data_IF_172267788191
#
_entry.id   IF_172267788191
#
_cell.length_a   1.000
_cell.length_b   1.000
_cell.length_c   1.000
_cell.angle_alpha   90.00
_cell.angle_beta   90.00
_cell.angle_gamma   90.00
#
_symmetry.space_group_name_H-M   'P 1'
#
loop_
_entity.id
_entity.type
_entity.pdbx_description
1 polymer ?
#
# COMPACT_ATOMS: atom_id res chain seq x y z
N UNK A 1 36.70 -6.35 64.83
CA UNK A 1 36.09 -7.77 63.42
C UNK A 1 34.96 -6.96 63.16
N UNK A 2 35.53 -6.48 61.93
CA UNK A 2 34.02 -6.43 60.99
C UNK A 2 33.67 -7.33 59.68
N UNK A 3 32.79 -8.28 59.79
CA UNK A 3 31.97 -9.25 59.09
C UNK A 3 32.13 -8.67 57.47
N UNK A 4 32.62 -10.11 56.83
CA UNK A 4 32.59 -9.36 54.78
C UNK A 4 31.33 -9.13 54.65
N UNK A 5 30.97 -8.57 53.64
CA UNK A 5 29.72 -8.88 53.13
C UNK A 5 29.38 -9.77 52.86
N UNK A 6 28.10 -9.82 53.45
CA UNK A 6 26.75 -11.45 53.51
C UNK A 6 26.89 -11.94 51.97
N UNK A 7 26.66 -12.90 51.61
CA UNK A 7 26.43 -13.35 50.52
C UNK A 7 25.01 -12.74 50.10
N UNK A 8 24.18 -12.62 51.27
CA UNK A 8 22.59 -12.37 50.77
C UNK A 8 22.11 -10.64 50.78
N UNK A 9 23.49 -10.02 51.12
CA UNK A 9 23.56 -8.75 50.90
C UNK A 9 24.08 -8.64 49.24
N UNK A 10 25.14 -9.25 48.89
CA UNK A 10 25.27 -9.04 47.49
C UNK A 10 24.30 -9.51 46.50
N UNK A 11 23.80 -10.58 46.67
CA UNK A 11 22.50 -11.17 46.21
C UNK A 11 21.39 -10.31 45.22
N UNK A 12 20.94 -9.85 46.16
CA UNK A 12 20.06 -8.52 46.63
C UNK A 12 20.95 -7.48 45.86
N UNK A 13 22.34 -6.68 45.86
CA UNK A 13 22.47 -5.88 45.09
C UNK A 13 22.67 -6.05 43.56
N UNK A 14 22.79 -7.43 43.31
CA UNK A 14 23.16 -7.52 42.13
C UNK A 14 21.57 -7.94 40.61
N UNK A 15 20.32 -8.28 41.86
CA UNK A 15 19.03 -7.95 41.12
C UNK A 15 18.41 -6.90 41.65
N UNK A 16 18.93 -5.42 41.89
CA UNK A 16 18.17 -4.57 42.07
C UNK A 16 18.95 -3.58 40.60
N UNK A 17 20.41 -3.67 40.11
CA UNK A 17 20.72 -3.35 38.82
C UNK A 17 20.43 -3.77 37.38
N UNK A 18 19.74 -5.22 37.37
CA UNK A 18 19.58 -5.59 36.48
C UNK A 18 18.00 -5.36 36.54
N UNK A 19 16.96 -5.36 37.10
CA UNK A 19 15.72 -4.80 36.76
C UNK A 19 15.60 -3.49 36.85
N UNK A 20 16.88 -2.35 37.21
CA UNK A 20 17.19 -0.75 36.37
C UNK A 20 17.18 -1.16 35.21
N UNK A 21 17.77 -1.73 34.26
CA UNK A 21 18.24 -1.86 32.71
C UNK A 21 17.12 -1.82 31.33
N UNK A 22 16.12 -2.65 31.95
CA UNK A 22 14.75 -3.24 31.55
C UNK A 22 13.41 -2.13 31.42
N UNK A 23 13.72 -0.96 32.14
CA UNK A 23 12.72 0.19 32.32
C UNK A 23 13.09 1.36 31.43
N UNK A 24 14.56 1.71 30.83
CA UNK A 24 14.49 1.94 29.89
C UNK A 24 14.62 2.11 28.56
N UNK A 25 14.68 0.37 28.67
CA UNK A 25 14.19 -0.07 26.98
C UNK A 25 12.51 0.05 26.78
N UNK A 26 11.76 0.46 27.68
CA UNK A 26 10.69 -0.03 27.29
C UNK A 26 9.90 1.46 26.79
N UNK A 27 10.38 2.32 26.83
CA UNK A 27 9.85 3.62 25.72
C UNK A 27 10.44 3.28 24.67
N UNK A 28 9.32 3.63 23.64
CA UNK A 28 9.32 3.16 22.29
C UNK A 28 9.94 4.28 21.72
N UNK A 29 11.12 3.60 20.50
CA UNK A 29 11.87 5.00 19.95
C UNK A 29 10.95 5.64 19.10
N UNK A 30 9.79 5.54 18.92
CA UNK A 30 8.92 6.78 18.33
C UNK A 30 8.74 7.56 19.26
N UNK A 31 8.55 7.61 20.74
CA UNK A 31 8.10 8.31 21.15
C UNK A 31 9.16 9.81 21.39
N UNK A 32 10.45 9.82 20.54
CA UNK A 32 11.05 10.99 20.54
C UNK A 32 10.95 11.39 19.06
N UNK A 33 9.94 11.06 18.41
CA UNK A 33 9.82 11.65 17.06
C UNK A 33 8.96 12.53 16.90
N UNK A 34 9.36 13.70 17.97
CA UNK A 34 9.59 15.50 17.43
C UNK A 34 10.53 15.31 16.49
N UNK A 35 9.65 14.75 15.08
CA UNK A 35 10.32 14.81 13.88
C UNK A 35 9.58 16.82 13.36
N UNK A 36 9.66 17.73 14.29
CA UNK A 36 9.05 19.08 13.70
C UNK A 36 8.79 19.07 12.13
N UNK A 37 7.75 19.27 11.62
CA UNK A 37 7.41 19.26 10.35
C UNK A 37 7.71 20.41 10.10
N UNK A 38 8.67 20.78 9.40
CA UNK A 38 9.34 21.85 8.83
C UNK A 38 7.75 22.29 7.70
N UNK A 39 6.74 23.18 8.75
CA UNK A 39 6.00 23.05 7.72
C UNK A 39 6.28 23.39 6.28
N UNK A 40 6.34 22.96 4.92
CA UNK A 40 6.46 22.98 4.48
C UNK A 40 5.88 23.56 3.36
N UNK A 41 5.76 25.23 3.51
CA UNK A 41 4.50 26.16 2.75
C UNK A 41 4.86 26.54 0.97
N UNK A 42 4.31 25.60 0.40
CA UNK A 42 4.37 25.36 -0.83
C UNK A 42 3.66 26.91 -1.95
N UNK A 43 4.43 27.56 -1.96
CA UNK A 43 4.09 28.99 -2.53
C UNK A 43 3.23 29.03 -3.50
N UNK A 44 3.31 28.22 -4.89
CA UNK A 44 2.44 27.93 -5.84
C UNK A 44 1.14 26.24 -5.30
N UNK A 45 0.76 26.51 -6.03
CA UNK A 45 -0.44 25.61 -6.29
C UNK A 45 -0.96 25.42 -7.82
N UNK A 46 -1.46 23.66 -7.93
CA UNK A 46 -1.54 23.49 -9.25
C UNK A 46 -3.51 24.05 -9.41
N UNK A 47 -3.93 24.63 -10.64
CA UNK A 47 -5.33 24.80 -10.92
C UNK A 47 -5.92 23.48 -11.17
N UNK A 48 -7.31 23.69 -10.78
CA UNK A 48 -7.92 22.72 -10.78
C UNK A 48 -8.42 22.51 -12.45
N UNK A 49 -8.75 21.46 -12.35
CA UNK A 49 -8.68 20.30 -13.56
C UNK A 49 -9.66 21.61 -14.64
N UNK A 50 -11.11 21.74 -13.95
CA UNK A 50 -12.28 22.44 -14.69
C UNK A 50 -11.81 24.03 -14.70
N UNK A 51 -10.73 24.68 -14.33
CA UNK A 51 -9.83 25.94 -15.02
C UNK A 51 -8.96 25.71 -15.81
N UNK A 52 -8.13 24.83 -16.40
CA UNK A 52 -7.62 24.69 -17.63
C UNK A 52 -8.45 23.78 -18.80
N UNK A 53 -8.33 24.89 -20.02
CA UNK A 53 -8.92 24.18 -21.18
C UNK A 53 -7.41 24.03 -22.17
N UNK A 54 -7.75 22.45 -22.45
CA UNK A 54 -6.63 22.01 -24.07
C UNK A 54 -7.30 22.99 -24.69
N UNK A 55 -6.21 23.71 -25.97
CA UNK A 55 -6.51 23.88 -26.84
C UNK A 55 -6.02 23.37 -27.81
N UNK A 56 -6.73 23.56 -29.28
CA UNK A 56 -6.83 22.50 -30.35
C UNK A 56 -4.99 21.68 -30.43
N UNK A 57 -4.43 20.97 -30.42
CA UNK A 57 -3.21 20.43 -30.23
C UNK A 57 -3.24 18.58 -29.92
N UNK A 58 -1.93 18.46 -29.64
CA UNK A 58 -1.38 16.69 -29.42
C UNK A 58 -2.15 16.84 -28.02
N UNK A 59 -2.24 17.32 -26.86
CA UNK A 59 -2.53 17.40 -25.87
C UNK A 59 -3.92 16.99 -25.63
N UNK A 60 -4.82 17.94 -26.09
CA UNK A 60 -6.01 17.59 -26.81
C UNK A 60 -6.59 16.27 -26.88
N UNK A 61 -6.03 16.03 -28.61
CA UNK A 61 -5.87 14.56 -29.07
C UNK A 61 -6.26 13.52 -28.00
N UNK A 62 -4.96 13.66 -27.03
CA UNK A 62 -4.54 12.54 -26.79
C UNK A 62 -5.67 12.20 -25.36
N UNK A 63 -5.82 13.66 -24.63
CA UNK A 63 -6.74 13.59 -23.81
C UNK A 63 -8.14 12.97 -24.14
N UNK A 64 -8.95 13.46 -25.46
CA UNK A 64 -10.10 12.58 -25.71
C UNK A 64 -10.15 11.78 -26.09
N UNK A 65 -8.94 10.93 -27.02
CA UNK A 65 -9.07 9.49 -27.10
C UNK A 65 -8.56 8.38 -26.04
N UNK A 66 -7.95 9.44 -24.58
CA UNK A 66 -8.44 8.42 -23.21
C UNK A 66 -9.46 8.43 -22.76
N UNK A 67 -9.92 9.46 -22.86
CA UNK A 67 -11.62 9.71 -22.14
C UNK A 67 -12.80 8.46 -22.61
N UNK A 68 -12.28 9.03 -24.43
CA UNK A 68 -13.25 7.93 -25.22
C UNK A 68 -12.86 6.57 -25.09
N UNK A 69 -11.70 6.03 -24.89
CA UNK A 69 -11.18 4.82 -23.69
C UNK A 69 -11.84 4.11 -22.70
N UNK A 70 -11.66 5.12 -22.07
CA UNK A 70 -12.13 4.51 -20.61
C UNK A 70 -13.46 5.07 -20.25
N UNK A 71 -13.90 5.63 -20.78
CA UNK A 71 -15.68 5.13 -20.98
C UNK A 71 -16.24 4.63 -21.63
N UNK A 72 -16.01 3.97 -22.42
CA UNK A 72 -16.32 3.08 -23.01
C UNK A 72 -15.69 1.47 -23.21
N UNK A 73 -14.80 1.45 -21.87
CA UNK A 73 -14.63 -0.19 -21.50
C UNK A 73 -16.04 -0.60 -21.19
N UNK A 74 -16.03 -2.30 -21.65
CA UNK A 74 -17.03 -2.86 -21.73
C UNK A 74 -16.95 -3.80 -20.32
N UNK A 75 -18.34 -3.02 -19.10
CA UNK A 75 -18.45 -3.43 -17.55
C UNK A 75 -18.52 -4.88 -17.55
N UNK A 76 -19.21 -5.65 -18.79
CA UNK A 76 -19.27 -7.23 -18.32
C UNK A 76 -18.16 -7.27 -18.23
N UNK A 77 -17.33 -7.61 -19.31
CA UNK A 77 -15.85 -7.92 -18.94
C UNK A 77 -15.02 -7.50 -17.95
N UNK A 78 -14.76 -6.05 -17.71
CA UNK A 78 -14.75 -5.83 -16.83
C UNK A 78 -14.90 -6.45 -15.43
N UNK A 79 -16.13 -6.61 -15.11
CA UNK A 79 -16.73 -7.00 -13.71
C UNK A 79 -17.30 -8.53 -13.53
N UNK A 80 -16.86 -9.60 -15.10
CA UNK A 80 -16.77 -10.80 -14.94
C UNK A 80 -15.69 -11.60 -14.15
N UNK A 81 -14.56 -11.69 -13.61
CA UNK A 81 -14.03 -12.18 -12.51
C UNK A 81 -14.95 -11.69 -11.38
N UNK A 82 -15.10 -10.66 -10.60
CA UNK A 82 -15.30 -10.40 -9.62
C UNK A 82 -17.32 -11.22 -9.12
N UNK A 83 -17.88 -11.27 -10.52
CA UNK A 83 -19.62 -11.89 -10.37
C UNK A 83 -19.13 -13.31 -10.58
N UNK A 84 -18.13 -13.94 -10.93
CA UNK A 84 -17.69 -15.52 -11.14
C UNK A 84 -17.32 -15.83 -9.59
N UNK A 85 -16.72 -15.34 -9.18
CA UNK A 85 -16.29 -15.06 -7.69
C UNK A 85 -17.43 -15.26 -6.91
N UNK A 86 -18.33 -14.41 -6.77
CA UNK A 86 -19.19 -13.92 -6.27
C UNK A 86 -20.69 -15.07 -6.53
N UNK A 87 -20.45 -16.00 -7.11
CA UNK A 87 -21.45 -16.63 -7.92
C UNK A 87 -22.59 -16.14 -8.78
N UNK A 88 -22.44 -14.80 -8.89
CA UNK A 88 -23.40 -14.26 -10.14
C UNK A 88 -23.27 -14.53 -11.75
N UNK A 89 -24.23 -14.12 -12.03
CA UNK A 89 -24.21 -14.04 -13.52
C UNK A 89 -23.15 -13.52 -14.18
N UNK A 90 -22.18 -13.56 -14.97
CA UNK A 90 -21.08 -13.26 -15.45
C UNK A 90 -20.84 -13.04 -17.33
N UNK A 91 -21.85 -11.87 -17.72
CA UNK A 91 -21.79 -11.81 -18.87
C UNK A 91 -20.53 -11.27 -19.30
N UNK A 92 -20.14 -11.22 -20.83
CA UNK A 92 -18.39 -10.57 -21.37
C UNK A 92 -17.85 -11.38 -21.35
N UNK A 93 -16.87 -11.43 -22.78
CA UNK A 93 -16.03 -12.06 -23.18
C UNK A 93 -14.91 -12.04 -22.04
N UNK A 94 -14.03 -13.24 -22.02
CA UNK A 94 -13.04 -13.48 -21.09
C UNK A 94 -11.99 -12.75 -21.34
N UNK A 95 -11.05 -11.87 -20.61
CA UNK A 95 -9.91 -10.56 -20.68
C UNK A 95 -8.79 -11.39 -21.11
N UNK A 96 -8.24 -12.58 -20.79
CA UNK A 96 -7.30 -13.14 -20.54
C UNK A 96 -6.38 -12.62 -19.33
N UNK A 97 -4.97 -13.44 -19.76
CA UNK A 97 -4.20 -12.47 -19.07
C UNK A 97 -4.28 -12.74 -16.98
N UNK A 98 -4.10 -11.08 -16.47
CA UNK A 98 -4.38 -11.19 -15.59
C UNK A 98 -5.70 -10.79 -15.13
N UNK A 99 -6.57 -11.63 -15.50
CA UNK A 99 -8.23 -11.59 -15.80
C UNK A 99 -8.32 -12.72 -15.68
N UNK A 100 -7.72 -13.80 -15.53
CA UNK A 100 -7.69 -15.08 -15.83
C UNK A 100 -7.88 -15.92 -14.22
N UNK A 101 -9.05 -17.11 -14.14
CA UNK A 101 -9.13 -17.66 -12.90
C UNK A 101 -8.49 -19.08 -13.30
N UNK A 102 -7.53 -18.86 -13.33
CA UNK A 102 -6.33 -19.82 -13.32
C UNK A 102 -5.16 -19.60 -12.39
N UNK A 103 -5.10 -18.89 -12.32
CA UNK A 103 -4.02 -18.66 -11.28
C UNK A 103 -2.67 -18.68 -11.17
N UNK A 104 -1.50 -18.37 -10.78
CA UNK A 104 -0.44 -17.98 -11.19
C UNK A 104 0.46 -19.21 -11.08
N UNK A 105 1.35 -19.39 -12.03
CA UNK A 105 2.89 -20.41 -11.47
C UNK A 105 3.99 -19.53 -11.77
N UNK A 106 4.69 -19.51 -10.54
CA UNK A 106 6.18 -19.39 -10.98
C UNK A 106 6.86 -20.72 -11.93
N UNK A 107 6.56 -21.76 -11.22
CA UNK A 107 7.38 -22.88 -12.07
C UNK A 107 7.56 -23.09 -13.52
N UNK A 108 5.76 -22.61 -13.42
CA UNK A 108 5.74 -22.65 -15.60
C UNK A 108 5.58 -21.39 -16.57
N UNK A 109 6.22 -20.20 -15.61
CA UNK A 109 6.72 -18.95 -16.04
C UNK A 109 5.16 -18.55 -16.72
N UNK A 110 3.69 -19.12 -15.81
CA UNK A 110 2.77 -18.65 -16.14
C UNK A 110 2.42 -17.78 -15.27
N UNK A 111 2.06 -16.16 -15.88
CA UNK A 111 1.16 -14.86 -15.41
C UNK A 111 -0.33 -14.52 -15.59
N UNK A 112 -0.66 -15.86 -15.95
CA UNK A 112 -2.00 -15.60 -15.96
C UNK A 112 -2.95 -15.59 -14.75
N UNK A 113 -3.60 -15.20 -14.49
CA UNK A 113 -4.22 -15.03 -12.76
C UNK A 113 -5.01 -13.57 -12.48
N UNK A 114 -6.00 -13.96 -11.92
CA UNK A 114 -6.47 -12.52 -11.03
C UNK A 114 -5.83 -12.34 -9.77
N UNK A 115 -5.39 -11.13 -9.95
CA UNK A 115 -5.13 -10.53 -8.63
C UNK A 115 -5.93 -9.25 -7.62
N UNK A 116 -6.76 -9.47 -7.05
CA UNK A 116 -7.86 -8.82 -6.33
C UNK A 116 -7.30 -7.15 -5.83
N UNK A 117 -7.10 -6.17 -6.43
CA UNK A 117 -6.37 -4.97 -6.08
C UNK A 117 -5.29 -4.65 -6.94
N UNK A 118 -5.09 -4.91 -8.40
CA UNK A 118 -4.68 -4.47 -9.50
C UNK A 118 -5.41 -3.84 -10.17
N UNK A 119 -6.52 -3.80 -10.32
CA UNK A 119 -7.71 -3.24 -11.44
C UNK A 119 -7.13 -2.12 -11.93
N UNK A 120 -6.54 -0.96 -11.35
CA UNK A 120 -6.77 0.22 -11.73
C UNK A 120 -5.07 0.08 -12.55
N UNK A 121 -4.30 -1.07 -12.99
CA UNK A 121 -2.93 -0.97 -13.44
C UNK A 121 -2.97 -2.09 -14.52
N UNK A 122 -4.04 -2.72 -14.99
CA UNK A 122 -4.04 -3.36 -16.24
C UNK A 122 -5.51 -3.01 -16.97
N UNK A 123 -6.05 -1.99 -16.84
CA UNK A 123 -7.06 -1.14 -18.32
C UNK A 123 -6.09 -0.36 -19.11
N UNK A 124 -4.38 -0.25 -18.91
CA UNK A 124 -3.83 1.32 -19.56
C UNK A 124 -2.46 0.36 -19.85
#
# INVERSE_FOLDING_TARGET
>A
MPSGVDRRTFLKATSATAAGACVGSILPAWAASDKSLVAVSTPLTTFAYGDVQLLDGPMKRQFEENHSRFLNLDDDRMLKVFRQVAGLAAPGEDMGGWYDLTGFSLEGNDFHGFIAGHTFGQYV
#
